data_IF_582865412163
#
_entry.id   IF_582865412163
#
_cell.length_a   1.000
_cell.length_b   1.000
_cell.length_c   1.000
_cell.angle_alpha   90.00
_cell.angle_beta   90.00
_cell.angle_gamma   90.00
#
_symmetry.space_group_name_H-M   'P 1'
#
loop_
_entity.id
_entity.type
_entity.pdbx_description
1 polymer ?
#
# COMPACT_ATOMS: atom_id res chain seq x y z
N UNK A 1 -13.80 31.34 8.98
CA UNK A 1 -13.00 31.02 7.82
C UNK A 1 -13.69 31.23 6.02
N UNK A 2 -15.28 31.82 6.48
CA UNK A 2 -15.95 31.91 5.24
C UNK A 2 -15.19 33.54 4.24
N UNK A 3 -15.14 34.38 5.42
CA UNK A 3 -14.31 35.54 5.18
C UNK A 3 -13.06 35.63 4.74
N UNK A 4 -12.75 35.25 5.05
CA UNK A 4 -11.09 35.22 5.20
C UNK A 4 -10.88 34.40 3.47
N UNK A 5 -11.77 33.19 3.24
CA UNK A 5 -11.75 32.36 2.08
C UNK A 5 -12.45 33.73 0.54
N UNK A 6 -13.30 34.76 0.95
CA UNK A 6 -13.58 35.92 -0.20
C UNK A 6 -12.61 36.70 0.02
N UNK A 7 -11.91 37.33 0.66
CA UNK A 7 -10.70 38.07 0.56
C UNK A 7 -9.95 37.68 0.17
N UNK A 8 -9.31 36.16 -0.01
CA UNK A 8 -8.00 35.52 -0.98
C UNK A 8 -8.39 35.32 -2.61
N UNK A 9 -9.93 35.39 -2.52
CA UNK A 9 -10.51 34.82 -3.50
C UNK A 9 -10.08 36.78 -4.94
N UNK A 10 -10.38 37.50 -3.88
CA UNK A 10 -10.18 39.44 -4.41
C UNK A 10 -8.96 39.34 -5.10
N UNK A 11 -7.80 39.01 -4.29
CA UNK A 11 -6.02 38.94 -4.91
C UNK A 11 -6.04 38.18 -5.73
N UNK A 12 -6.55 37.33 -6.02
CA UNK A 12 -6.08 36.17 -7.41
C UNK A 12 -6.98 36.67 -8.22
N UNK A 13 -8.22 37.45 -7.83
CA UNK A 13 -9.07 37.79 -9.11
C UNK A 13 -8.24 38.74 -9.83
N UNK A 14 -7.53 39.90 -9.43
CA UNK A 14 -6.38 40.80 -9.87
C UNK A 14 -5.37 40.50 -10.85
N UNK A 15 -5.38 39.57 -10.53
CA UNK A 15 -4.61 38.84 -11.78
C UNK A 15 -4.60 38.45 -13.51
N UNK A 16 -5.55 38.08 -13.39
CA UNK A 16 -5.93 37.57 -14.49
C UNK A 16 -6.36 38.89 -15.59
N UNK A 17 -7.14 39.82 -15.14
CA UNK A 17 -7.56 41.23 -16.38
C UNK A 17 -6.21 41.60 -16.48
N UNK A 18 -4.96 41.76 -15.39
CA UNK A 18 -3.85 41.91 -15.92
C UNK A 18 -2.61 41.26 -16.70
N UNK A 19 -2.77 39.85 -17.35
CA UNK A 19 -2.28 39.52 -18.17
C UNK A 19 -3.14 39.12 -19.17
N UNK A 20 -4.59 39.43 -19.47
CA UNK A 20 -4.55 39.84 -20.47
C UNK A 20 -4.75 41.36 -21.26
N UNK A 21 -4.45 42.69 -20.29
CA UNK A 21 -4.11 44.00 -20.05
C UNK A 21 -2.64 43.60 -21.07
N UNK A 22 -1.77 43.05 -20.68
CA UNK A 22 0.02 42.80 -20.77
C UNK A 22 -0.13 42.30 -22.43
N UNK A 23 -0.94 41.28 -22.47
CA UNK A 23 -1.20 40.23 -24.02
C UNK A 23 -1.10 41.49 -24.99
N UNK A 24 -2.28 42.21 -24.57
CA UNK A 24 -3.34 43.79 -25.38
C UNK A 24 -2.32 44.08 -25.92
N UNK A 25 -1.61 45.22 -24.95
CA UNK A 25 -0.36 45.91 -24.56
C UNK A 25 0.81 45.61 -25.70
N UNK A 26 1.35 44.10 -25.48
CA UNK A 26 2.39 43.56 -26.45
C UNK A 26 1.78 42.96 -27.34
N UNK A 27 0.40 43.21 -28.19
CA UNK A 27 -0.16 43.13 -29.46
C UNK A 27 -0.25 41.52 -29.80
N UNK A 28 -0.20 40.79 -29.13
CA UNK A 28 -0.03 39.02 -28.88
C UNK A 28 -1.49 38.53 -28.79
N UNK A 29 -1.88 37.68 -29.70
CA UNK A 29 -3.16 36.59 -29.61
C UNK A 29 -2.77 35.38 -28.52
N UNK A 30 -3.82 35.00 -28.45
CA UNK A 30 -3.65 34.06 -27.30
C UNK A 30 -3.54 32.83 -28.10
N UNK A 31 -3.02 32.58 -29.17
CA UNK A 31 -2.47 31.75 -29.90
C UNK A 31 -1.28 31.24 -29.47
N UNK A 32 -0.61 32.63 -30.12
CA UNK A 32 0.60 33.34 -29.85
C UNK A 32 1.42 33.01 -28.50
N UNK A 33 0.86 33.43 -27.73
CA UNK A 33 1.09 33.14 -25.64
C UNK A 33 0.49 31.44 -25.74
N UNK A 34 -0.03 30.84 -26.06
CA UNK A 34 -0.11 29.34 -25.98
C UNK A 34 0.96 28.67 -27.28
N UNK A 35 1.52 29.11 -28.18
CA UNK A 35 3.02 28.87 -28.80
C UNK A 35 4.19 28.59 -27.90
N UNK A 36 4.41 30.64 -27.32
CA UNK A 36 5.42 30.86 -26.61
C UNK A 36 5.44 30.12 -24.97
N UNK A 37 4.27 29.48 -24.34
CA UNK A 37 4.24 28.71 -23.15
C UNK A 37 4.57 27.57 -23.26
N UNK A 38 4.93 26.71 -24.23
CA UNK A 38 4.79 25.61 -24.95
C UNK A 38 3.34 24.53 -24.57
N UNK A 39 2.83 25.52 -24.70
CA UNK A 39 1.09 24.93 -24.96
C UNK A 39 -0.05 25.19 -26.24
N UNK A 40 1.25 25.09 -27.38
CA UNK A 40 1.10 25.10 -28.55
C UNK A 40 0.00 23.72 -29.25
N UNK A 41 -0.59 23.15 -28.37
CA UNK A 41 -1.40 22.02 -29.31
C UNK A 41 -2.88 22.44 -29.27
N UNK A 42 -3.96 21.80 -30.03
CA UNK A 42 -5.20 22.12 -30.09
C UNK A 42 -6.06 22.58 -29.32
N UNK A 43 -5.68 22.79 -28.22
CA UNK A 43 -6.03 22.99 -26.69
C UNK A 43 -5.53 24.68 -26.23
N UNK A 44 -4.61 24.95 -26.64
CA UNK A 44 -3.68 25.90 -26.17
C UNK A 44 -4.50 27.17 -26.01
N UNK A 45 -4.66 28.04 -27.02
CA UNK A 45 -5.69 28.33 -27.12
C UNK A 45 -6.69 28.76 -26.38
N UNK A 46 -7.64 27.39 -26.36
CA UNK A 46 -8.49 28.03 -24.85
C UNK A 46 -7.95 27.74 -23.41
N UNK A 47 -6.93 27.22 -23.41
CA UNK A 47 -6.34 27.36 -21.76
C UNK A 47 -5.88 28.63 -21.80
N UNK A 48 -5.23 29.43 -22.59
CA UNK A 48 -5.49 31.16 -22.41
C UNK A 48 -6.19 31.75 -22.74
N UNK A 49 -7.43 31.72 -23.15
CA UNK A 49 -8.39 31.96 -22.90
C UNK A 49 -9.02 31.94 -21.24
N UNK A 50 -9.33 30.81 -20.97
CA UNK A 50 -9.69 30.49 -19.62
C UNK A 50 -9.16 31.17 -18.55
N UNK A 51 -7.54 31.18 -18.39
CA UNK A 51 -6.60 31.40 -17.49
C UNK A 51 -7.02 32.87 -17.61
N UNK A 52 -7.12 33.71 -18.82
CA UNK A 52 -7.66 34.99 -18.57
C UNK A 52 -8.99 35.42 -18.63
N UNK A 53 -9.89 34.39 -18.19
CA UNK A 53 -10.73 34.58 -17.62
C UNK A 53 -10.99 34.05 -15.74
N UNK A 54 -10.00 34.00 -15.39
CA UNK A 54 -9.81 33.07 -14.05
C UNK A 54 -10.73 32.02 -14.01
N UNK A 55 -10.99 31.40 -15.04
CA UNK A 55 -11.67 29.71 -14.75
C UNK A 55 -11.13 28.56 -14.82
N UNK A 56 -9.31 28.76 -14.46
CA UNK A 56 -8.39 27.88 -14.17
C UNK A 56 -8.08 28.36 -12.70
N UNK A 57 -8.31 27.29 -11.62
CA UNK A 57 -8.48 27.33 -10.19
C UNK A 57 -6.87 27.28 -9.88
N UNK A 58 -6.10 26.52 -10.46
CA UNK A 58 -4.73 26.79 -9.61
C UNK A 58 -3.70 26.60 -11.28
N UNK A 59 -3.98 27.75 -11.90
CA UNK A 59 -2.12 27.41 -12.99
C UNK A 59 -1.27 27.18 -12.16
N UNK A 60 -0.41 26.79 -13.12
CA UNK A 60 0.87 26.59 -12.66
C UNK A 60 1.84 27.53 -12.47
N UNK A 61 2.48 28.23 -11.50
CA UNK A 61 3.54 29.10 -11.22
C UNK A 61 4.49 29.07 -12.90
N UNK A 62 4.89 28.15 -13.63
CA UNK A 62 5.71 27.95 -14.66
C UNK A 62 4.42 28.84 -15.96
N UNK A 63 3.40 28.10 -15.68
CA UNK A 63 2.19 28.95 -17.01
C UNK A 63 2.47 30.39 -17.26
N UNK A 64 1.79 30.78 -15.58
CA UNK A 64 1.77 32.61 -15.73
C UNK A 64 3.23 33.32 -15.66
N UNK A 65 5.00 32.61 -15.30
CA UNK A 65 5.41 33.10 -15.63
C UNK A 65 6.11 33.16 -17.23
N UNK A 66 5.87 32.05 -17.93
CA UNK A 66 6.01 31.75 -19.54
C UNK A 66 4.94 32.70 -20.16
N UNK A 67 3.98 32.65 -19.60
CA UNK A 67 2.74 34.10 -20.25
C UNK A 67 3.51 35.32 -20.02
N UNK A 68 4.27 36.23 -18.34
CA UNK A 68 4.37 37.01 -18.23
C UNK A 68 5.80 37.34 -19.12
N UNK A 69 6.87 36.13 -19.38
CA UNK A 69 7.96 36.73 -19.94
C UNK A 69 7.58 36.58 -21.19
N UNK A 70 6.62 35.80 -22.24
CA UNK A 70 6.19 36.16 -23.49
C UNK A 70 5.54 37.35 -23.62
N UNK A 71 4.83 38.14 -23.18
CA UNK A 71 4.44 39.95 -23.04
C UNK A 71 5.59 40.30 -22.66
N UNK A 72 6.96 40.27 -22.52
CA UNK A 72 7.78 40.76 -21.55
C UNK A 72 7.55 42.07 -20.69
N UNK A 73 6.30 41.21 -19.88
CA UNK A 73 5.85 42.38 -18.36
C UNK A 73 7.52 42.52 -17.87
N UNK A 74 7.36 43.77 -17.35
CA UNK A 74 8.43 44.74 -16.66
C UNK A 74 8.16 44.42 -14.89
N UNK A 75 9.11 45.04 -14.06
CA UNK A 75 8.96 45.15 -12.71
C UNK A 75 8.05 45.71 -12.32
N UNK A 76 7.84 46.96 -12.78
CA UNK A 76 6.48 47.78 -12.33
C UNK A 76 5.42 47.65 -13.10
N UNK A 77 4.68 46.93 -14.26
CA UNK A 77 4.05 45.92 -14.03
C UNK A 77 3.17 44.69 -13.25
N UNK A 78 4.21 44.40 -12.27
CA UNK A 78 4.54 43.70 -11.33
C UNK A 78 4.44 43.98 -10.52
N UNK A 79 4.78 45.44 -9.65
CA UNK A 79 4.62 45.51 -8.50
C UNK A 79 3.65 46.51 -8.24
N UNK A 80 2.76 46.61 -9.02
CA UNK A 80 1.24 47.01 -8.56
C UNK A 80 0.28 46.09 -8.33
N UNK A 81 0.54 44.76 -9.23
CA UNK A 81 -0.24 43.78 -8.51
C UNK A 81 0.03 43.17 -7.26
N UNK A 82 1.66 43.15 -6.96
CA UNK A 82 2.31 42.38 -6.01
C UNK A 82 1.99 43.56 -4.78
N UNK A 83 2.03 44.68 -4.88
CA UNK A 83 1.45 45.55 -3.67
C UNK A 83 0.04 45.61 -3.42
N UNK A 84 -0.87 45.25 -4.23
CA UNK A 84 -2.42 44.31 -3.57
C UNK A 84 -2.19 43.19 -3.30
N UNK A 85 -1.36 42.55 -3.74
CA UNK A 85 -0.99 40.97 -3.03
C UNK A 85 -0.48 41.24 -1.72
N UNK A 86 0.45 41.75 -1.73
CA UNK A 86 1.44 41.68 -0.16
C UNK A 86 0.46 42.63 0.57
N UNK A 87 -0.22 43.61 0.46
CA UNK A 87 -0.66 44.56 1.32
C UNK A 87 -1.74 43.78 1.52
N UNK A 88 -2.47 42.50 1.27
CA UNK A 88 -3.35 41.98 2.10
C UNK A 88 -2.87 40.88 3.33
N UNK A 89 -3.16 40.98 4.30
CA UNK A 89 -2.91 39.67 5.28
C UNK A 89 -2.96 38.70 4.93
N UNK A 90 -1.64 37.74 4.32
CA UNK A 90 -1.19 36.53 3.79
C UNK A 90 -2.09 35.63 4.89
N UNK A 91 -2.86 34.95 4.11
CA UNK A 91 -3.55 33.97 4.77
C UNK A 91 -2.47 32.76 5.33
N UNK A 92 -2.25 32.86 6.80
CA UNK A 92 -1.54 31.42 7.09
C UNK A 92 -2.21 30.28 6.86
N UNK A 93 -1.51 29.52 6.18
CA UNK A 93 -1.97 28.81 5.24
C UNK A 93 -2.51 27.47 6.66
N UNK A 94 -3.71 27.11 6.94
CA UNK A 94 -4.82 26.62 7.95
C UNK A 94 -4.36 24.91 7.42
N UNK A 95 -3.53 24.94 7.02
CA UNK A 95 -3.13 23.56 6.75
C UNK A 95 -2.62 22.84 7.95
N UNK A 96 -3.09 21.49 8.57
CA UNK A 96 -2.44 21.07 10.02
C UNK A 96 -1.05 21.09 9.49
N UNK A 97 -0.49 21.07 11.08
CA UNK A 97 0.97 20.94 10.37
C UNK A 97 1.44 19.70 10.25
N UNK A 98 1.63 19.19 8.99
CA UNK A 98 2.16 17.95 9.18
C UNK A 98 2.20 17.17 10.15
N UNK A 99 1.88 16.39 10.65
CA UNK A 99 2.35 15.53 12.09
C UNK A 99 3.48 14.85 11.72
N UNK A 100 4.88 15.07 12.65
CA UNK A 100 6.30 14.30 12.51
C UNK A 100 6.11 13.56 11.38
N UNK A 101 7.16 13.81 10.46
CA UNK A 101 7.18 12.97 9.27
C UNK A 101 7.34 11.59 9.80
N UNK A 102 6.22 10.85 9.57
CA UNK A 102 6.58 9.44 9.65
C UNK A 102 7.84 8.82 8.60
N UNK A 103 8.85 8.39 9.16
CA UNK A 103 9.94 7.85 8.48
C UNK A 103 9.78 7.35 7.50
N UNK A 104 9.88 7.65 6.91
CA UNK A 104 10.19 6.93 5.43
C UNK A 104 10.98 5.45 5.27
N UNK A 105 9.80 4.59 5.21
CA UNK A 105 10.60 3.07 5.13
C UNK A 105 11.76 2.98 4.52
N UNK A 106 12.43 1.78 4.73
CA UNK A 106 13.50 1.97 4.16
C UNK A 106 13.77 1.12 2.86
N UNK A 107 14.65 1.05 2.08
CA UNK A 107 14.60 0.13 0.63
C UNK A 107 14.48 -1.03 0.56
N UNK A 108 15.07 -1.79 1.54
CA UNK A 108 14.95 -2.85 2.13
C UNK A 108 13.62 -3.05 1.77
N UNK A 109 12.68 -2.56 3.22
CA UNK A 109 11.42 -3.11 3.57
C UNK A 109 10.49 -2.35 2.47
N UNK A 110 10.97 -1.48 1.74
CA UNK A 110 9.97 -1.16 0.05
C UNK A 110 10.10 -2.70 -0.29
N UNK A 111 11.35 -3.45 -0.73
CA UNK A 111 11.29 -4.54 -1.87
C UNK A 111 10.73 -5.64 -1.44
N UNK A 112 10.86 -5.55 0.14
CA UNK A 112 9.97 -6.83 0.97
C UNK A 112 8.73 -6.83 0.73
N UNK A 113 7.46 -5.57 1.10
CA UNK A 113 6.51 -5.00 0.64
C UNK A 113 6.20 -5.36 -0.62
N UNK A 114 6.79 -5.11 -1.86
CA UNK A 114 6.73 -5.53 -3.02
C UNK A 114 6.40 -7.05 -3.41
N UNK A 115 7.79 -7.55 -3.13
CA UNK A 115 7.74 -8.95 -3.48
C UNK A 115 6.28 -9.57 -2.58
N UNK A 116 5.96 -9.44 -1.29
CA UNK A 116 4.97 -9.59 -0.70
C UNK A 116 3.42 -9.48 -1.46
N UNK A 117 3.33 -8.16 -2.14
CA UNK A 117 2.42 -7.44 -2.55
C UNK A 117 2.28 -8.40 -4.24
N UNK A 118 3.50 -9.06 -4.59
CA UNK A 118 2.99 -9.80 -5.69
C UNK A 118 2.90 -11.22 -5.60
N UNK A 119 3.26 -11.54 -4.69
CA UNK A 119 3.03 -12.83 -3.83
C UNK A 119 1.59 -13.21 -3.99
N UNK A 120 0.57 -12.10 -3.32
CA UNK A 120 -0.51 -12.07 -2.92
C UNK A 120 -1.58 -11.93 -4.40
N UNK A 121 -0.82 -11.08 -5.39
CA UNK A 121 -1.52 -10.88 -6.43
C UNK A 121 -1.48 -12.52 -7.11
N UNK A 122 -0.79 -12.75 -7.23
CA UNK A 122 -0.42 -14.12 -7.59
C UNK A 122 -1.34 -15.52 -6.87
N UNK A 123 -1.32 -15.66 -5.70
CA UNK A 123 -2.73 -16.08 -4.82
C UNK A 123 -3.70 -15.92 -4.99
N UNK A 124 -4.56 -14.21 -5.14
CA UNK A 124 -5.16 -14.27 -6.20
C UNK A 124 -5.78 -14.57 -7.66
N UNK A 125 -4.59 -14.55 -8.25
CA UNK A 125 -4.91 -14.58 -9.71
C UNK A 125 -5.32 -16.32 -9.86
N UNK A 126 -4.58 -17.31 -9.14
CA UNK A 126 -4.81 -18.72 -9.33
C UNK A 126 -6.55 -18.57 -8.29
N UNK A 127 -6.82 -17.97 -7.23
CA UNK A 127 -8.40 -18.21 -7.40
C UNK A 127 -9.20 -18.17 -8.29
N UNK A 128 -8.89 -16.73 -8.99
CA UNK A 128 -9.97 -16.44 -10.23
C UNK A 128 -9.66 -17.83 -11.18
N UNK A 129 -8.34 -18.43 -11.51
CA UNK A 129 -8.47 -19.01 -12.56
C UNK A 129 -8.93 -20.31 -12.37
N UNK A 130 -9.00 -21.09 -11.35
CA UNK A 130 -9.67 -22.04 -10.65
C UNK A 130 -11.17 -21.83 -10.60
N UNK A 131 -11.44 -20.98 -10.06
CA UNK A 131 -12.91 -20.24 -10.02
C UNK A 131 -13.73 -20.21 -11.92
N UNK A 132 -12.83 -19.63 -12.52
CA UNK A 132 -12.74 -19.41 -14.18
C UNK A 132 -13.03 -21.26 -14.67
N UNK A 133 -12.47 -21.68 -14.51
CA UNK A 133 -12.14 -23.15 -14.91
C UNK A 133 -12.91 -23.89 -14.74
N UNK A 134 -13.44 -23.51 -13.51
CA UNK A 134 -14.94 -24.50 -13.01
C UNK A 134 -16.26 -23.43 -13.55
N UNK A 135 -16.34 -22.40 -13.51
CA UNK A 135 -17.40 -21.65 -14.40
C UNK A 135 -17.78 -22.63 -15.69
N UNK A 136 -16.19 -22.25 -16.44
CA UNK A 136 -16.26 -22.72 -17.89
C UNK A 136 -16.58 -23.98 -18.44
N UNK A 137 -16.42 -24.81 -17.50
CA UNK A 137 -16.62 -26.34 -17.50
C UNK A 137 -18.10 -26.88 -17.08
N UNK A 138 -18.83 -26.08 -16.30
CA UNK A 138 -20.13 -25.49 -16.06
C UNK A 138 -21.26 -25.08 -17.62
N UNK A 139 -20.20 -24.34 -18.03
CA UNK A 139 -20.77 -23.50 -19.68
C UNK A 139 -20.73 -24.84 -20.53
N UNK A 140 -19.92 -25.76 -20.31
CA UNK A 140 -19.97 -26.85 -21.74
C UNK A 140 -18.72 -26.25 -22.60
N UNK A 141 -18.23 -25.53 -22.28
CA UNK A 141 -17.20 -24.49 -23.44
C UNK A 141 -15.99 -25.85 -23.45
N UNK A 142 -15.68 -26.15 -25.17
CA UNK A 142 -14.14 -27.04 -25.23
C UNK A 142 -13.32 -26.51 -24.70
N UNK A 143 -12.50 -27.32 -23.48
CA UNK A 143 -11.52 -27.30 -23.57
C UNK A 143 -10.56 -26.34 -24.60
N UNK A 144 -9.25 -25.83 -24.85
CA UNK A 144 -8.94 -25.18 -25.46
C UNK A 144 -9.38 -24.61 -26.64
N UNK A 145 -10.74 -24.14 -27.27
CA UNK A 145 -11.50 -23.48 -27.68
C UNK A 145 -10.49 -22.19 -27.71
N UNK A 146 -11.05 -21.16 -28.58
CA UNK A 146 -10.31 -19.62 -28.58
C UNK A 146 -11.48 -18.99 -28.25
N UNK A 147 -13.06 -19.28 -27.57
CA UNK A 147 -13.93 -18.85 -27.05
C UNK A 147 -13.65 -19.29 -25.44
N UNK A 148 -13.66 -20.09 -25.11
CA UNK A 148 -13.10 -20.58 -24.06
C UNK A 148 -11.91 -19.27 -23.39
N UNK A 149 -10.76 -19.25 -23.92
CA UNK A 149 -9.69 -18.41 -23.87
C UNK A 149 -10.11 -16.64 -23.58
N UNK A 150 -11.30 -16.43 -24.78
CA UNK A 150 -11.91 -15.00 -24.75
C UNK A 150 -12.74 -14.90 -23.53
N UNK A 151 -13.98 -15.46 -23.04
CA UNK A 151 -14.18 -15.81 -22.03
C UNK A 151 -13.19 -15.99 -20.74
N UNK A 152 -12.40 -16.46 -20.65
CA UNK A 152 -11.77 -16.67 -19.26
C UNK A 152 -10.67 -15.23 -19.50
N UNK A 153 -10.60 -14.34 -20.48
CA UNK A 153 -10.27 -13.44 -20.56
C UNK A 153 -10.86 -12.16 -20.32
N UNK A 154 -12.26 -12.22 -20.49
CA UNK A 154 -13.32 -11.50 -20.05
C UNK A 154 -13.08 -11.34 -18.40
N UNK A 155 -13.82 -12.58 -17.73
CA UNK A 155 -13.53 -12.81 -16.41
C UNK A 155 -12.54 -12.31 -15.30
N UNK A 156 -11.34 -12.35 -16.20
CA UNK A 156 -9.89 -11.68 -15.76
C UNK A 156 -9.82 -10.27 -15.58
N UNK A 157 -10.31 -9.62 -16.62
CA UNK A 157 -10.61 -8.64 -17.17
C UNK A 157 -11.54 -7.37 -15.80
N UNK A 158 -12.61 -8.22 -15.79
CA UNK A 158 -13.42 -7.92 -15.19
C UNK A 158 -12.73 -7.63 -13.36
N UNK A 159 -12.45 -8.97 -13.27
CA UNK A 159 -11.84 -9.10 -11.39
C UNK A 159 -10.46 -7.82 -11.57
N UNK A 160 -9.90 -7.76 -12.43
CA UNK A 160 -8.35 -6.69 -12.87
C UNK A 160 -9.64 -5.60 -12.44
N UNK A 161 -10.50 -4.84 -13.35
CA UNK A 161 -11.25 -3.66 -13.06
C UNK A 161 -11.73 -3.62 -11.90
N UNK A 162 -12.20 -4.57 -11.09
CA UNK A 162 -12.60 -4.18 -9.64
C UNK A 162 -11.60 -3.65 -8.65
N UNK A 163 -10.65 -4.73 -9.03
CA UNK A 163 -10.00 -4.71 -7.99
C UNK A 163 -8.78 -3.37 -8.04
N UNK A 164 -8.34 -3.03 -9.14
CA UNK A 164 -7.71 -1.55 -9.74
C UNK A 164 -8.69 -0.42 -8.93
N UNK A 165 -10.22 -0.87 -9.35
CA UNK A 165 -10.83 0.45 -8.75
C UNK A 165 -11.61 0.44 -7.37
N UNK A 166 -11.53 -0.50 -6.46
CA UNK A 166 -11.41 -0.73 -4.97
C UNK A 166 -11.79 0.72 -4.61
N UNK A 167 -10.99 1.35 -4.26
CA UNK A 167 -10.46 2.59 -3.26
C UNK A 167 -10.75 3.77 -4.86
N UNK A 168 -11.15 4.08 -5.69
CA UNK A 168 -11.65 4.51 -6.85
C UNK A 168 -13.15 4.82 -6.81
N UNK A 169 -14.05 6.05 -7.56
CA UNK A 169 -14.91 6.61 -7.76
C UNK A 169 -16.01 5.84 -8.28
N UNK A 170 -17.11 5.28 -7.70
CA UNK A 170 -17.88 4.00 -8.29
C UNK A 170 -17.99 4.56 -9.69
N UNK A 171 -18.47 5.74 -10.04
CA UNK A 171 -18.48 5.74 -11.92
C UNK A 171 -17.46 5.49 -12.79
N UNK A 172 -16.22 5.84 -12.39
CA UNK A 172 -15.00 5.07 -12.87
C UNK A 172 -14.75 3.64 -13.10
N UNK A 173 -15.52 3.22 -12.01
CA UNK A 173 -15.40 1.25 -12.25
C UNK A 173 -16.40 0.86 -12.87
N UNK A 174 -17.81 1.64 -13.01
CA UNK A 174 -18.70 1.38 -14.06
C UNK A 174 -18.50 1.48 -15.24
N UNK A 175 -17.50 3.14 -15.64
CA UNK A 175 -17.17 3.21 -17.25
C UNK A 175 -16.64 1.98 -17.66
N UNK A 176 -15.56 1.80 -16.91
CA UNK A 176 -14.27 0.49 -17.07
C UNK A 176 -14.99 -0.76 -17.40
N UNK A 177 -16.38 -1.47 -16.68
CA UNK A 177 -17.00 -2.35 -16.77
C UNK A 177 -17.75 -2.10 -18.19
N UNK A 178 -18.59 -0.93 -18.51
CA UNK A 178 -19.05 -1.15 -20.12
C UNK A 178 -17.67 -1.03 -20.82
N UNK A 179 -17.11 -0.77 -20.97
CA UNK A 179 -15.69 -1.27 -21.63
C UNK A 179 -15.26 -2.38 -22.02
N UNK A 180 -15.38 -2.92 -21.09
CA UNK A 180 -15.03 -4.63 -20.63
C UNK A 180 -16.05 -5.30 -21.80
N UNK A 181 -17.34 -4.81 -21.14
CA UNK A 181 -18.51 -5.86 -21.69
C UNK A 181 -18.29 -5.55 -23.27
N UNK A 182 -18.46 -4.28 -23.43
CA UNK A 182 -18.40 -4.14 -25.13
C UNK A 182 -17.21 -4.32 -26.15
N UNK A 183 -15.77 -4.93 -25.26
CA UNK A 183 -14.90 -5.53 -25.84
C UNK A 183 -15.28 -7.09 -25.97
N UNK A 184 -16.02 -7.62 -24.89
CA UNK A 184 -16.31 -8.99 -24.97
C UNK A 184 -17.43 -9.03 -26.08
N UNK A 185 -18.01 -8.15 -26.03
CA UNK A 185 -19.65 -8.39 -27.14
C UNK A 185 -18.63 -8.69 -28.75
N UNK A 186 -17.61 -7.34 -28.69
CA UNK A 186 -16.81 -7.21 -30.15
C UNK A 186 -15.94 -8.42 -30.72
N UNK A 187 -15.41 -9.85 -29.71
CA UNK A 187 -15.01 -10.90 -29.60
C UNK A 187 -16.06 -11.99 -29.83
N UNK A 188 -17.17 -11.84 -29.86
CA UNK A 188 -18.44 -12.69 -30.13
C UNK A 188 -18.79 -13.58 -29.21
N UNK A 189 -18.41 -12.82 -27.97
CA UNK A 189 -18.96 -13.81 -26.68
C UNK A 189 -20.21 -13.69 -26.72
N UNK A 190 -21.19 -14.17 -26.10
CA UNK A 190 -22.86 -14.44 -25.80
C UNK A 190 -23.15 -13.67 -24.74
N UNK A 191 -24.07 -12.58 -25.23
CA UNK A 191 -24.50 -11.64 -23.84
C UNK A 191 -24.98 -12.41 -22.68
N UNK A 192 -25.38 -13.57 -22.63
CA UNK A 192 -25.79 -14.05 -21.68
C UNK A 192 -24.39 -14.74 -20.81
N UNK A 193 -23.59 -15.08 -21.39
CA UNK A 193 -22.58 -15.83 -21.16
C UNK A 193 -21.46 -14.45 -20.53
N UNK A 194 -21.50 -13.07 -20.98
CA UNK A 194 -20.88 -12.12 -20.12
C UNK A 194 -21.90 -11.74 -18.87
N UNK A 195 -22.78 -12.05 -18.87
CA UNK A 195 -23.39 -11.47 -18.07
C UNK A 195 -23.20 -12.44 -16.83
N UNK A 196 -23.62 -13.94 -16.87
CA UNK A 196 -23.41 -14.78 -16.11
C UNK A 196 -21.81 -14.83 -15.18
N UNK A 197 -20.87 -14.52 -16.62
CA UNK A 197 -19.40 -14.58 -15.63
C UNK A 197 -19.24 -12.91 -15.40
N UNK A 198 -19.76 -11.72 -15.68
CA UNK A 198 -19.36 -10.64 -15.18
C UNK A 198 -20.42 -10.63 -13.38
N UNK A 199 -21.41 -11.32 -13.28
CA UNK A 199 -22.20 -11.35 -11.56
C UNK A 199 -21.47 -12.37 -11.55
N UNK A 200 -21.00 -13.55 -11.16
CA UNK A 200 -20.33 -14.43 -10.91
C UNK A 200 -18.68 -14.05 -10.56
N UNK A 201 -17.70 -13.25 -10.99
CA UNK A 201 -16.57 -12.77 -10.76
C UNK A 201 -17.21 -11.39 -9.70
N UNK A 202 -17.76 -11.01 -9.90
CA UNK A 202 -18.25 -9.66 -9.03
C UNK A 202 -18.92 -10.43 -7.74
N UNK A 203 -19.10 -11.52 -7.22
CA UNK A 203 -19.82 -11.73 -6.50
C UNK A 203 -18.67 -12.45 -5.69
N UNK A 204 -17.91 -13.18 -6.52
CA UNK A 204 -16.65 -13.95 -5.48
C UNK A 204 -15.44 -12.56 -5.31
N UNK A 205 -15.64 -11.44 -6.27
CA UNK A 205 -14.74 -10.50 -5.38
C UNK A 205 -15.34 -9.48 -4.25
N UNK A 206 -16.46 -9.86 -3.80
CA UNK A 206 -17.48 -9.16 -2.97
C UNK A 206 -17.49 -9.90 -1.75
N UNK A 207 -17.29 -11.26 -1.83
CA UNK A 207 -16.95 -12.05 -0.64
C UNK A 207 -15.53 -12.21 -0.18
N UNK A 208 -14.81 -12.03 -1.14
CA UNK A 208 -13.03 -12.09 -1.34
C UNK A 208 -12.92 -10.43 -0.50
N UNK A 209 -13.34 -9.60 -0.45
CA UNK A 209 -13.34 -8.13 0.13
C UNK A 209 -14.01 -8.00 1.46
N UNK A 210 -15.24 -9.08 1.96
CA UNK A 210 -15.68 -9.06 2.88
C UNK A 210 -15.20 -9.90 4.08
N UNK A 211 -14.73 -11.05 3.46
CA UNK A 211 -12.98 -12.35 3.75
C UNK A 211 -12.12 -11.57 4.27
N UNK A 212 -11.67 -10.22 3.82
CA UNK A 212 -10.19 -9.19 3.91
C UNK A 212 -9.06 -10.26 3.26
N UNK A 213 -9.33 -11.17 2.05
CA UNK A 213 -8.60 -11.94 1.01
C UNK A 213 -7.73 -10.88 0.37
N UNK A 214 -8.26 -10.28 0.19
CA UNK A 214 -8.00 -9.12 -1.20
C UNK A 214 -6.48 -8.46 -0.46
N UNK A 215 -7.04 -8.07 0.81
CA UNK A 215 -5.40 -7.44 1.66
C UNK A 215 -4.68 -7.80 2.21
N UNK A 216 -4.68 -9.29 2.13
CA UNK A 216 -3.99 -10.56 2.46
C UNK A 216 -2.08 -10.54 2.24
N UNK A 217 -1.48 -10.47 3.06
CA UNK A 217 0.11 -10.26 2.12
C UNK A 217 0.60 -11.42 3.14
N UNK A 218 1.17 -12.19 2.26
CA UNK A 218 1.67 -14.02 2.85
C UNK A 218 2.99 -13.43 3.68
N UNK A 219 3.47 -14.28 4.50
CA UNK A 219 4.24 -14.02 5.62
C UNK A 219 5.51 -13.77 4.31
N UNK A 220 7.20 -13.28 5.09
CA UNK A 220 7.74 -12.97 3.68
C UNK A 220 8.92 -14.26 3.08
N UNK A 221 8.41 -15.35 4.58
CA UNK A 221 9.74 -16.63 3.61
C UNK A 221 8.20 -17.08 2.67
N UNK A 222 7.27 -17.33 3.21
CA UNK A 222 5.82 -17.92 1.86
C UNK A 222 5.74 -17.02 0.73
N UNK A 223 6.30 -15.49 0.76
CA UNK A 223 6.74 -14.62 -0.29
C UNK A 223 7.89 -14.87 -1.57
N UNK A 224 8.80 -15.39 -0.50
CA UNK A 224 10.20 -15.86 -0.97
C UNK A 224 10.12 -17.13 -2.36
N UNK A 225 9.31 -17.78 -0.95
CA UNK A 225 9.64 -19.16 -1.60
C UNK A 225 8.46 -19.54 -2.91
N UNK A 226 7.38 -18.45 -2.98
CA UNK A 226 6.25 -18.48 -4.55
C UNK A 226 6.65 -17.72 -5.59
N UNK A 227 8.09 -16.45 -4.93
CA UNK A 227 8.53 -16.15 -6.22
C UNK A 227 9.99 -16.48 -6.74
N UNK A 228 9.91 -17.91 -6.35
CA UNK A 228 10.94 -18.64 -6.75
C UNK A 228 10.52 -19.93 -7.34
N UNK A 229 8.93 -19.84 -7.71
CA UNK A 229 8.74 -21.15 -8.66
C UNK A 229 8.68 -20.49 -9.96
N UNK A 230 8.07 -20.32 -10.93
CA UNK A 230 8.51 -20.12 -12.44
C UNK A 230 6.67 -19.57 -12.59
N UNK A 231 6.36 -18.51 -13.60
CA UNK A 231 4.66 -18.15 -13.56
C UNK A 231 3.97 -19.59 -13.76
N UNK A 232 4.07 -20.16 -14.48
CA UNK A 232 3.25 -21.38 -14.82
C UNK A 232 3.26 -22.37 -13.23
N UNK A 233 4.49 -22.80 -12.69
CA UNK A 233 4.47 -23.55 -11.57
C UNK A 233 3.29 -22.60 -10.95
N UNK A 234 3.15 -21.51 -10.81
CA UNK A 234 2.64 -20.24 -9.70
C UNK A 234 0.87 -20.63 -9.96
N UNK A 235 0.36 -21.26 -11.29
CA UNK A 235 -0.84 -20.88 -11.27
C UNK A 235 -1.42 -22.80 -11.52
N UNK A 236 -0.70 -23.61 -12.34
CA UNK A 236 -0.97 -25.02 -12.08
C UNK A 236 -0.52 -25.76 -10.36
N UNK A 237 -1.61 -26.19 -9.65
CA UNK A 237 -1.68 -27.12 -9.11
C UNK A 237 -0.18 -27.15 -7.46
N UNK A 238 0.79 -26.07 -8.03
CA UNK A 238 2.06 -26.36 -7.18
C UNK A 238 1.72 -24.93 -5.80
N UNK A 239 0.86 -24.15 -6.11
CA UNK A 239 0.72 -23.15 -4.63
C UNK A 239 0.41 -24.19 -3.38
N UNK A 240 -0.38 -24.82 -3.43
CA UNK A 240 -1.11 -25.31 -2.57
C UNK A 240 -0.10 -26.56 -2.32
N UNK A 241 0.76 -27.17 -3.10
CA UNK A 241 1.75 -28.46 -2.89
C UNK A 241 2.94 -27.30 -2.45
N UNK A 242 3.26 -26.70 -2.51
CA UNK A 242 4.03 -25.19 -1.80
C UNK A 242 3.62 -24.42 -0.14
N UNK A 243 2.50 -24.19 -0.25
CA UNK A 243 2.15 -23.93 0.95
C UNK A 243 2.04 -24.78 1.86
N UNK A 244 1.38 -26.32 1.32
CA UNK A 244 1.56 -27.44 2.21
C UNK A 244 2.77 -27.77 2.75
N UNK A 245 3.47 -27.78 1.70
CA UNK A 245 5.10 -28.05 2.00
C UNK A 245 6.00 -27.09 2.70
N UNK A 246 5.37 -25.87 3.18
CA UNK A 246 5.82 -25.13 4.19
C UNK A 246 5.47 -24.66 5.12
N UNK A 247 3.81 -25.07 5.09
CA UNK A 247 3.14 -25.25 6.31
C UNK A 247 3.61 -26.43 7.31
N UNK A 248 4.10 -27.98 6.48
CA UNK A 248 4.43 -28.86 7.10
C UNK A 248 5.95 -28.81 7.49
N UNK A 249 6.79 -28.31 7.20
CA UNK A 249 8.06 -27.62 7.20
C UNK A 249 8.34 -26.81 8.28
N UNK A 250 7.53 -25.57 8.14
CA UNK A 250 7.19 -24.57 9.44
C UNK A 250 6.96 -25.23 10.47
N UNK A 251 5.55 -26.52 10.61
CA UNK A 251 5.56 -27.18 12.20
C UNK A 251 6.72 -28.29 12.38
N UNK A 252 7.15 -28.52 11.47
CA UNK A 252 8.11 -29.74 11.92
C UNK A 252 9.33 -28.94 12.41
N UNK A 253 9.76 -27.57 12.41
CA UNK A 253 10.50 -26.59 12.35
C UNK A 253 10.30 -26.19 14.18
N UNK A 254 8.73 -25.74 14.07
CA UNK A 254 8.18 -25.11 15.47
C UNK A 254 8.44 -26.64 16.32
N UNK A 255 8.22 -27.71 15.84
CA UNK A 255 8.47 -28.89 16.97
C UNK A 255 9.27 -28.84 17.31
N UNK A 256 10.62 -29.05 16.16
CA UNK A 256 12.51 -29.17 16.31
C UNK A 256 12.60 -28.12 17.41
N UNK A 257 12.22 -26.80 16.87
CA UNK A 257 12.29 -25.58 18.24
C UNK A 257 11.54 -25.90 19.58
N UNK A 258 10.66 -26.61 20.09
CA UNK A 258 9.63 -26.94 21.58
C UNK A 258 10.42 -28.00 21.98
N UNK A 259 10.85 -29.41 21.03
CA UNK A 259 11.57 -30.26 21.81
C UNK A 259 13.48 -29.41 22.07
N UNK A 260 14.07 -28.75 21.26
CA UNK A 260 14.90 -27.99 21.86
C UNK A 260 15.02 -27.14 23.17
N UNK A 261 13.70 -26.76 23.25
CA UNK A 261 13.44 -25.55 24.14
C UNK A 261 13.42 -26.49 25.97
N UNK A 262 12.59 -28.01 25.60
CA UNK A 262 12.09 -28.99 27.13
C UNK A 262 13.51 -28.81 27.69
N UNK A 263 14.53 -29.44 27.90
CA UNK A 263 15.85 -29.18 28.70
C UNK A 263 16.63 -27.82 29.67
N UNK A 264 15.94 -26.62 28.65
CA UNK A 264 15.93 -25.38 29.48
C UNK A 264 15.30 -25.16 30.02
N UNK A 265 14.14 -25.82 29.50
CA UNK A 265 12.34 -25.17 30.38
C UNK A 265 12.71 -26.14 31.63
N UNK A 266 13.05 -27.19 31.48
CA UNK A 266 13.07 -28.12 32.78
C UNK A 266 14.06 -27.68 33.31
N UNK A 267 14.94 -27.38 33.25
CA UNK A 267 16.70 -26.89 33.91
C UNK A 267 16.03 -25.99 34.56
N UNK A 268 15.49 -24.79 33.94
CA UNK A 268 14.46 -23.31 35.06
C UNK A 268 13.65 -23.45 35.91
N UNK A 269 12.83 -24.55 35.43
CA UNK A 269 11.80 -25.17 36.64
C UNK A 269 12.16 -25.74 37.74
N UNK A 270 13.16 -26.68 37.43
CA UNK A 270 14.02 -27.19 38.69
C UNK A 270 14.78 -26.33 39.51
N UNK A 271 15.72 -24.83 38.74
CA UNK A 271 16.03 -23.93 39.33
C UNK A 271 14.75 -23.19 40.15
N UNK A 272 13.84 -23.05 39.68
CA UNK A 272 12.84 -22.48 40.40
C UNK A 272 12.46 -23.06 41.81
N UNK A 273 11.94 -24.26 41.67
CA UNK A 273 11.48 -25.21 42.70
C UNK A 273 12.63 -25.55 43.80
N UNK A 274 13.70 -25.34 43.21
CA UNK A 274 14.98 -25.33 44.47
C UNK A 274 15.30 -23.93 45.60
N UNK A 275 15.06 -22.80 44.90
CA UNK A 275 14.90 -21.55 45.38
C UNK A 275 13.19 -21.57 46.13
N UNK A 276 12.18 -22.36 46.37
CA UNK A 276 11.11 -22.39 46.96
C UNK A 276 10.16 -21.98 46.14
N UNK A 277 10.21 -21.66 45.18
CA UNK A 277 9.01 -20.95 44.20
C UNK A 277 7.99 -22.11 44.08
N UNK A 278 6.21 -21.98 44.56
CA UNK A 278 6.03 -22.96 44.14
C UNK A 278 4.68 -22.88 43.82
N UNK A 279 3.61 -23.41 43.39
CA UNK A 279 2.52 -23.20 42.75
C UNK A 279 2.08 -22.12 41.48
N UNK A 280 1.37 -21.44 41.73
CA UNK A 280 0.96 -20.58 40.77
C UNK A 280 2.05 -19.25 40.82
N UNK A 281 2.93 -19.40 41.16
CA UNK A 281 4.22 -18.65 40.66
C UNK A 281 5.10 -18.70 39.96
N UNK A 282 5.35 -20.22 39.59
CA UNK A 282 5.84 -21.07 38.50
C UNK A 282 5.26 -20.24 37.53
N UNK A 283 3.95 -20.26 37.47
CA UNK A 283 3.28 -19.79 36.25
C UNK A 283 3.83 -18.60 35.63
N UNK A 284 3.71 -17.19 36.61
CA UNK A 284 4.35 -15.90 36.26
C UNK A 284 6.05 -16.08 35.77
N UNK A 285 6.87 -16.95 36.25
CA UNK A 285 8.02 -17.22 35.79
C UNK A 285 8.14 -17.79 34.11
N UNK A 286 7.50 -19.25 33.87
CA UNK A 286 6.76 -19.45 32.62
C UNK A 286 7.14 -18.56 31.56
N UNK A 287 6.12 -17.58 31.73
CA UNK A 287 5.74 -16.65 30.60
C UNK A 287 7.62 -16.06 30.49
N UNK A 288 8.46 -15.71 31.68
CA UNK A 288 9.57 -15.06 31.62
C UNK A 288 10.41 -15.65 30.76
N UNK A 289 10.57 -17.10 31.30
CA UNK A 289 11.46 -18.24 30.73
C UNK A 289 10.71 -18.04 29.34
N UNK A 290 10.18 -18.27 28.97
CA UNK A 290 9.28 -18.05 27.16
C UNK A 290 10.04 -17.23 26.75
N UNK A 291 10.00 -15.72 27.33
CA UNK A 291 10.34 -14.66 27.20
C UNK A 291 11.61 -14.52 26.52
N UNK A 292 12.86 -15.17 27.39
CA UNK A 292 14.38 -15.09 27.49
C UNK A 292 14.71 -16.04 26.13
N UNK A 293 13.96 -17.47 26.20
CA UNK A 293 14.14 -18.49 24.92
C UNK A 293 14.00 -17.47 23.39
N UNK A 294 12.88 -16.60 23.63
CA UNK A 294 12.74 -16.10 22.08
C UNK A 294 13.36 -15.03 21.71
N UNK A 295 13.93 -14.16 23.21
CA UNK A 295 15.37 -13.37 22.56
C UNK A 295 16.45 -14.38 22.40
N UNK A 296 16.88 -15.64 23.07
CA UNK A 296 18.18 -16.66 22.90
C UNK A 296 17.61 -16.89 21.30
N UNK A 297 16.72 -16.94 20.43
CA UNK A 297 16.82 -17.35 19.39
C UNK A 297 16.63 -16.28 18.23
N UNK A 298 16.07 -14.74 18.70
CA UNK A 298 16.23 -14.00 17.81
C UNK A 298 17.77 -12.90 17.91
N UNK A 299 18.18 -13.53 18.59
CA UNK A 299 19.66 -12.48 18.85
C UNK A 299 21.09 -13.05 18.50
N UNK A 300 22.21 -12.76 18.49
CA UNK A 300 23.25 -13.63 18.33
C UNK A 300 24.29 -13.52 20.16
N UNK A 301 24.70 -14.05 20.13
CA UNK A 301 25.61 -14.42 21.71
C UNK A 301 26.41 -13.18 22.08
N UNK A 302 25.96 -12.35 23.00
CA UNK A 302 27.46 -11.76 23.48
C UNK A 302 26.95 -10.39 22.53
N UNK A 303 25.78 -10.04 21.63
CA UNK A 303 25.54 -8.69 21.39
C UNK A 303 24.65 -7.77 21.90
N UNK A 304 25.48 -6.51 22.14
CA UNK A 304 24.06 -5.05 22.87
C UNK A 304 22.90 -5.12 22.90
N UNK A 305 22.36 -5.37 22.11
CA UNK A 305 21.17 -5.52 21.28
C UNK A 305 20.21 -6.69 22.31
N UNK A 306 21.29 -8.02 22.59
CA UNK A 306 20.43 -8.80 23.38
C UNK A 306 20.68 -8.85 24.58
N UNK A 307 21.54 -8.18 25.49
CA UNK A 307 21.52 -7.45 26.47
C UNK A 307 20.85 -6.30 26.96
N UNK A 308 20.56 -5.60 26.34
CA UNK A 308 19.81 -4.25 26.44
C UNK A 308 17.72 -4.97 26.32
N UNK A 309 17.64 -6.09 25.74
CA UNK A 309 16.08 -6.59 25.43
C UNK A 309 16.13 -7.49 27.01
N UNK A 310 17.27 -8.17 27.63
CA UNK A 310 17.06 -8.76 28.54
C UNK A 310 16.90 -8.15 30.05
N UNK A 311 17.52 -6.89 29.84
CA UNK A 311 17.32 -5.70 30.73
C UNK A 311 15.89 -5.03 30.57
N UNK A 312 15.76 -5.05 29.25
CA UNK A 312 14.03 -4.63 29.78
C UNK A 312 12.82 -5.34 29.90
N UNK A 313 13.45 -7.36 29.84
CA UNK A 313 12.66 -8.35 30.45
C UNK A 313 12.68 -8.14 31.78
N UNK A 314 13.88 -8.01 32.02
CA UNK A 314 13.87 -7.98 33.85
C UNK A 314 13.49 -6.41 34.59
N UNK A 315 13.75 -5.25 33.92
CA UNK A 315 12.90 -3.93 34.43
C UNK A 315 11.23 -4.17 34.08
N UNK A 316 10.83 -4.89 32.95
CA UNK A 316 9.35 -4.28 33.07
C UNK A 316 8.83 -5.59 33.93
N UNK A 317 9.47 -6.17 34.95
CA UNK A 317 8.43 -7.81 35.67
C UNK A 317 9.31 -7.40 37.01
N UNK A 318 9.04 -6.01 37.34
CA UNK A 318 9.71 -5.30 39.04
C UNK A 318 8.51 -5.72 40.39
N UNK A 319 7.42 -6.35 39.65
CA UNK A 319 6.86 -7.00 40.50
C UNK A 319 6.92 -7.42 41.97
N UNK A 320 6.72 -6.80 43.02
CA UNK A 320 6.85 -7.28 44.57
C UNK A 320 6.78 -8.78 44.74
N UNK A 321 6.40 -9.39 43.78
CA UNK A 321 6.29 -10.78 43.93
C UNK A 321 7.69 -11.55 43.01
N UNK A 322 8.46 -11.16 42.23
CA UNK A 322 9.28 -11.53 41.46
C UNK A 322 10.30 -11.21 42.08
N UNK A 323 11.31 -12.41 41.87
CA UNK A 323 12.55 -11.98 42.68
C UNK A 323 13.52 -11.72 41.85
N UNK A 324 14.42 -10.42 41.84
CA UNK A 324 15.28 -9.87 40.27
C UNK A 324 16.30 -11.17 40.34
N UNK A 325 16.64 -11.34 41.64
CA UNK A 325 18.17 -12.36 41.19
C UNK A 325 18.03 -13.38 41.36
N UNK A 326 16.64 -14.04 40.81
CA UNK A 326 16.09 -15.40 40.93
C UNK A 326 16.02 -15.02 38.87
N UNK A 327 15.54 -13.91 38.58
CA UNK A 327 15.33 -13.44 37.73
C UNK A 327 16.91 -13.43 35.96
N UNK A 328 17.47 -12.84 36.72
CA UNK A 328 19.06 -12.65 36.61
C UNK A 328 19.70 -14.09 36.34
N UNK A 329 19.52 -15.20 37.37
CA UNK A 329 20.02 -16.24 37.12
C UNK A 329 19.34 -17.28 36.08
N UNK A 330 17.89 -17.07 35.88
CA UNK A 330 17.30 -17.34 34.71
C UNK A 330 17.99 -17.51 33.49
N UNK A 331 18.06 -15.95 33.52
CA UNK A 331 18.50 -15.74 32.14
C UNK A 331 19.67 -15.88 31.66
N UNK A 332 20.90 -16.10 32.55
CA UNK A 332 22.09 -16.70 32.72
C UNK A 332 22.17 -18.30 32.40
N UNK A 333 21.42 -19.15 33.00
CA UNK A 333 21.25 -20.03 32.52
C UNK A 333 20.81 -20.59 30.86
N UNK A 334 18.99 -19.87 30.63
CA UNK A 334 18.60 -20.03 29.51
C UNK A 334 20.22 -19.51 28.44
N UNK A 335 20.75 -18.25 28.78
CA UNK A 335 21.71 -17.80 27.50
C UNK A 335 22.75 -18.92 27.42
N UNK A 336 23.04 -19.57 28.22
CA UNK A 336 24.56 -20.52 28.65
C UNK A 336 24.02 -21.67 27.77
N UNK A 337 22.80 -22.27 27.87
CA UNK A 337 22.19 -23.92 27.57
C UNK A 337 22.36 -23.56 26.09
N UNK A 338 22.88 -22.44 25.20
CA UNK A 338 22.19 -22.14 24.09
C UNK A 338 23.60 -20.98 23.10
N UNK A 339 24.67 -21.14 23.33
CA UNK A 339 26.09 -20.81 23.18
C UNK A 339 26.68 -22.38 22.80
#
# INVERSE_FOLDING_TARGET
>A
MAKQAAENKTAIDGLFPLLRELRTRAGLTQQQIAEATGAGGAHGRKLIARLEAGHVQNPSIRLVLSYLCACKATSEDLTEFLDGYFGSPMPVPTRPIRGPRIPKPRPEDLALLALRKEAAWWNLRRVIEVMLHHELNGLKAKPMSKERKTVADYGRKVFKILYQTRQLRPVLRERRLKRCRAWAERKVVQADVIDYLGRVVTELFNDMETKGELDWLPPTEEAKHLMLLSPRHRIETDYDLCRTEWMARAAKEHEAREEARKPVIEAALAMLRSSGVTGNRIGNYQGIINAFLNVAEATQPGTAARERIIRDIVSGHQQSYIDQALLHRLAELVFSLRA
#
